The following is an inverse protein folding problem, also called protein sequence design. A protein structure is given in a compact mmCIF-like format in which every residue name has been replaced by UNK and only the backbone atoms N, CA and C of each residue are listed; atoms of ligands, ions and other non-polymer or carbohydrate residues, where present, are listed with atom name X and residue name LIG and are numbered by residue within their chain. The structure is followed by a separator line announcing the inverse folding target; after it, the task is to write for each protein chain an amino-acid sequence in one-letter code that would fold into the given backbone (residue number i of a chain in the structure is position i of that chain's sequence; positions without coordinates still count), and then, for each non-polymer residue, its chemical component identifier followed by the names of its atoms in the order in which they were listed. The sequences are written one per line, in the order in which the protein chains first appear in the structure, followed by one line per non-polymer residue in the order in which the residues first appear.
data_IF_799555639141
#
_entry.id   IF_799555639141
#
_cell.length_a   1.000
_cell.length_b   1.000
_cell.length_c   1.000
_cell.angle_alpha   90.00
_cell.angle_beta   90.00
_cell.angle_gamma   90.00
#
_symmetry.space_group_name_H-M   'P 1'
#
loop_
_entity.id
_entity.type
_entity.pdbx_description
1 polymer ?
#
# COMPACT_ATOMS: atom_id res chain seq x y z
N UNK A 1 -21.81 -8.62 -32.39
CA UNK A 1 -20.79 -7.46 -31.68
C UNK A 1 -21.78 -6.23 -31.54
N UNK A 2 -22.50 -6.04 -30.25
CA UNK A 2 -22.55 -4.46 -30.05
C UNK A 2 -21.54 -3.39 -29.90
N UNK A 3 -21.78 -2.53 -31.10
CA UNK A 3 -20.75 -1.35 -30.80
C UNK A 3 -20.65 -0.36 -29.78
N UNK A 4 -19.87 -0.46 -28.49
CA UNK A 4 -20.07 0.41 -27.91
C UNK A 4 -19.97 1.77 -28.25
N UNK A 5 -21.17 2.47 -27.73
CA UNK A 5 -21.36 4.22 -28.58
C UNK A 5 -20.26 4.98 -27.53
N UNK A 6 -19.70 5.51 -28.15
CA UNK A 6 -18.54 6.70 -27.75
C UNK A 6 -19.38 7.53 -26.43
N UNK A 7 -20.27 7.31 -25.87
CA UNK A 7 -20.65 8.32 -24.93
C UNK A 7 -20.60 7.63 -23.42
N UNK A 8 -20.31 6.62 -23.65
CA UNK A 8 -19.98 5.66 -21.94
C UNK A 8 -18.83 5.56 -21.72
N UNK A 9 -17.74 6.14 -22.35
CA UNK A 9 -16.31 5.78 -21.92
C UNK A 9 -16.00 6.54 -20.83
N UNK A 10 -15.73 5.68 -19.50
CA UNK A 10 -15.64 6.94 -18.42
C UNK A 10 -13.48 6.84 -18.30
N UNK A 11 -13.12 8.22 -18.30
CA UNK A 11 -12.05 8.38 -18.43
C UNK A 11 -11.68 8.83 -16.46
N UNK A 12 -10.62 8.01 -16.39
CA UNK A 12 -9.61 8.84 -15.24
C UNK A 12 -8.55 9.44 -15.40
N UNK A 13 -7.83 11.08 -14.26
CA UNK A 13 -6.34 10.77 -14.76
C UNK A 13 -6.15 11.50 -13.25
N UNK A 14 -4.82 10.85 -12.81
CA UNK A 14 -3.65 10.61 -11.30
C UNK A 14 -2.90 11.51 -11.60
N UNK A 15 -2.45 12.01 -10.53
CA UNK A 15 -1.32 12.61 -10.66
C UNK A 15 -0.13 12.27 -9.62
N UNK A 16 1.04 11.54 -9.04
CA UNK A 16 1.06 11.46 -8.00
C UNK A 16 2.85 11.12 -7.97
N UNK A 17 3.55 12.68 -6.53
CA UNK A 17 4.91 12.88 -7.03
C UNK A 17 5.32 12.52 -5.77
N UNK A 18 6.39 11.35 -5.92
CA UNK A 18 7.06 10.94 -4.62
C UNK A 18 8.15 11.14 -4.48
N UNK A 19 9.06 11.28 -3.42
CA UNK A 19 10.42 11.40 -3.47
C UNK A 19 11.04 10.04 -2.73
N UNK A 20 12.26 9.44 -3.50
CA UNK A 20 13.06 8.50 -2.92
C UNK A 20 14.57 8.48 -3.10
N UNK A 21 14.42 8.31 -2.10
CA UNK A 21 16.18 8.42 -1.51
C UNK A 21 17.03 7.14 -2.04
N UNK A 22 17.12 7.48 -3.93
CA UNK A 22 17.97 6.76 -4.34
C UNK A 22 18.78 7.14 -5.60
N UNK A 23 19.83 7.25 -6.07
CA UNK A 23 19.97 7.69 -7.82
C UNK A 23 19.03 7.58 -8.37
N UNK A 24 18.95 8.43 -9.24
CA UNK A 24 17.75 8.91 -10.21
C UNK A 24 18.37 7.24 -11.30
N UNK A 25 19.23 7.14 -11.79
CA UNK A 25 19.33 5.74 -12.62
C UNK A 25 19.15 4.65 -11.96
N UNK A 26 19.29 4.53 -11.04
CA UNK A 26 18.83 3.10 -10.18
C UNK A 26 17.17 3.31 -10.24
N UNK A 27 16.80 4.18 -9.82
CA UNK A 27 15.16 4.32 -10.21
C UNK A 27 14.33 3.82 -11.41
N UNK A 28 15.12 5.13 -12.13
CA UNK A 28 14.92 4.46 -13.89
C UNK A 28 15.14 3.28 -14.03
N UNK A 29 15.36 2.52 -13.93
CA UNK A 29 15.74 0.40 -14.10
C UNK A 29 14.86 0.21 -12.85
N UNK A 30 14.55 0.28 -11.93
CA UNK A 30 13.35 -0.06 -11.56
C UNK A 30 12.21 -0.01 -12.64
N UNK A 31 11.81 1.08 -13.58
CA UNK A 31 10.76 1.25 -14.25
C UNK A 31 10.90 0.31 -15.78
N UNK A 32 12.51 0.15 -15.98
CA UNK A 32 12.85 -0.22 -17.51
C UNK A 32 13.21 -1.79 -17.27
N UNK A 33 13.97 -2.32 -16.20
CA UNK A 33 14.43 -3.21 -16.31
C UNK A 33 13.58 -4.80 -15.66
N UNK A 34 13.34 -5.67 -16.29
CA UNK A 34 12.31 -6.86 -15.96
C UNK A 34 12.31 -7.42 -14.46
N UNK A 35 13.62 -7.47 -14.29
CA UNK A 35 14.16 -8.21 -13.03
C UNK A 35 13.51 -7.72 -11.83
N UNK A 36 14.09 -6.09 -12.02
CA UNK A 36 13.52 -4.77 -11.33
C UNK A 36 12.20 -4.25 -10.84
N UNK A 37 11.38 -4.57 -11.94
CA UNK A 37 9.76 -4.45 -12.53
C UNK A 37 9.19 -5.46 -11.45
N UNK A 38 9.66 -7.08 -11.30
CA UNK A 38 8.75 -8.00 -11.23
C UNK A 38 8.74 -7.78 -9.55
N UNK A 39 9.71 -7.11 -9.15
CA UNK A 39 10.04 -7.19 -7.50
C UNK A 39 9.22 -5.43 -7.08
N UNK A 40 8.52 -5.04 -7.21
CA UNK A 40 7.66 -4.27 -7.14
C UNK A 40 6.40 -3.52 -7.72
N UNK A 41 6.37 -3.78 -8.91
CA UNK A 41 4.90 -3.61 -9.93
C UNK A 41 3.56 -4.35 -9.30
N UNK A 42 2.75 -3.16 -8.69
CA UNK A 42 1.65 -3.57 -8.22
C UNK A 42 1.24 -3.11 -7.24
N UNK A 43 -0.27 -3.27 -6.40
CA UNK A 43 -0.69 -2.55 -5.78
C UNK A 43 -0.08 -3.81 -4.47
N UNK A 44 -0.32 -3.52 -3.22
CA UNK A 44 0.25 -3.65 -2.04
C UNK A 44 -0.41 -5.60 -1.97
N UNK A 45 -0.03 -6.32 -2.06
CA UNK A 45 -0.35 -8.05 -1.56
C UNK A 45 -0.31 -8.70 -3.30
N UNK A 46 0.26 -7.77 -4.39
CA UNK A 46 0.57 -8.11 -5.64
C UNK A 46 1.51 -8.96 -5.92
N UNK A 47 1.67 -9.92 -6.93
CA UNK A 47 3.26 -10.37 -6.72
C UNK A 47 3.37 -10.34 -8.74
N UNK A 48 4.51 -9.88 -9.26
CA UNK A 48 4.28 -10.08 -10.71
C UNK A 48 5.44 -11.36 -11.50
N UNK A 49 4.66 -12.52 -11.90
CA UNK A 49 5.38 -13.79 -11.22
C UNK A 49 5.86 -13.42 -12.92
N UNK A 50 5.58 -13.28 -13.82
CA UNK A 50 5.93 -12.89 -15.26
C UNK A 50 6.24 -11.76 -15.28
N UNK A 51 6.98 -11.07 -15.71
CA UNK A 51 7.56 -9.63 -16.46
C UNK A 51 9.09 -9.80 -17.64
N UNK A 52 8.48 -9.32 -18.99
CA UNK A 52 9.95 -9.10 -19.98
C UNK A 52 9.28 -7.44 -20.05
N UNK A 53 10.64 -6.82 -20.74
CA UNK A 53 10.30 -5.01 -20.84
C UNK A 53 11.91 -5.47 -22.01
N UNK A 54 11.09 -4.74 -23.07
CA UNK A 54 12.29 -3.93 -23.56
C UNK A 54 12.20 -2.61 -24.24
N UNK A 55 12.91 -1.90 -23.53
CA UNK A 55 12.61 -0.26 -22.96
C UNK A 55 13.49 0.79 -24.29
N UNK A 56 12.78 0.85 -25.06
CA UNK A 56 13.11 1.49 -26.43
C UNK A 56 11.68 2.07 -26.62
N UNK A 57 11.97 3.23 -27.13
CA UNK A 57 10.73 3.37 -28.16
C UNK A 57 10.21 2.26 -29.28
N UNK A 58 8.46 1.97 -29.09
CA UNK A 58 8.24 0.75 -29.46
C UNK A 58 8.15 -0.27 -28.92
N UNK A 59 9.41 -0.82 -28.37
CA UNK A 59 9.10 -1.94 -27.52
C UNK A 59 8.16 -2.54 -26.60
N UNK A 60 8.25 -3.65 -26.22
CA UNK A 60 6.90 -3.93 -25.49
C UNK A 60 7.31 -4.21 -24.10
N UNK A 61 6.20 -3.70 -23.10
CA UNK A 61 6.19 -4.31 -21.89
C UNK A 61 5.13 -5.26 -21.11
N UNK A 62 5.68 -6.33 -20.82
CA UNK A 62 4.55 -7.15 -20.70
C UNK A 62 4.37 -7.91 -19.11
N UNK A 63 3.57 -7.78 -18.29
CA UNK A 63 3.24 -7.78 -16.61
C UNK A 63 2.34 -8.97 -16.38
N UNK A 64 2.69 -9.60 -15.83
CA UNK A 64 1.26 -10.93 -15.48
C UNK A 64 1.00 -10.05 -13.71
N UNK A 65 0.10 -9.74 -13.15
CA UNK A 65 0.28 -9.36 -11.52
C UNK A 65 -0.50 -10.43 -11.26
N UNK A 66 -0.18 -11.46 -10.17
CA UNK A 66 -0.80 -11.94 -9.46
C UNK A 66 -1.59 -11.50 -7.77
N UNK A 67 -2.88 -11.32 -7.73
CA UNK A 67 -3.30 -10.76 -6.94
C UNK A 67 -3.53 -12.06 -5.10
N UNK A 68 -3.77 -11.52 -3.91
CA UNK A 68 -3.41 -12.87 -3.08
C UNK A 68 -4.47 -13.71 -3.52
N UNK A 69 -5.50 -13.70 -3.80
CA UNK A 69 -6.57 -14.59 -3.98
C UNK A 69 -6.04 -15.33 -5.38
N UNK A 70 -5.18 -15.47 -5.84
CA UNK A 70 -3.98 -16.06 -7.14
C UNK A 70 -4.73 -16.09 -8.16
N UNK A 71 -5.41 -14.28 -8.05
CA UNK A 71 -6.42 -13.93 -9.89
C UNK A 71 -5.41 -13.53 -10.31
N UNK A 72 -5.27 -13.70 -11.50
CA UNK A 72 -4.09 -12.76 -12.60
C UNK A 72 -4.75 -11.98 -13.60
N UNK A 73 -3.67 -11.01 -13.67
CA UNK A 73 -4.20 -9.54 -14.51
C UNK A 73 -3.04 -8.98 -15.26
N UNK A 74 -3.32 -9.87 -16.19
CA UNK A 74 -1.95 -9.31 -17.60
C UNK A 74 -1.98 -7.96 -18.12
N UNK A 75 -1.03 -7.25 -17.71
CA UNK A 75 -1.02 -5.84 -18.84
C UNK A 75 0.30 -5.94 -19.87
N UNK A 76 -0.60 -5.63 -20.95
CA UNK A 76 0.34 -5.43 -22.14
C UNK A 76 0.81 -3.94 -22.63
N UNK A 77 1.85 -3.57 -22.31
CA UNK A 77 2.24 -2.47 -22.95
C UNK A 77 3.29 -2.15 -23.72
N UNK A 78 3.17 -0.65 -23.85
CA UNK A 78 4.37 0.00 -25.53
C UNK A 78 5.34 0.71 -24.67
N UNK A 79 6.14 0.78 -24.50
CA UNK A 79 7.28 2.08 -24.13
C UNK A 79 6.67 3.12 -25.77
N UNK A 80 6.15 4.72 -25.51
CA UNK A 80 6.40 5.28 -26.51
C UNK A 80 7.10 6.13 -26.85
N UNK A 81 7.57 6.61 -25.43
CA UNK A 81 8.64 7.46 -25.30
C UNK A 81 9.78 6.87 -23.91
N UNK A 82 11.10 7.07 -24.26
CA UNK A 82 12.21 6.48 -23.68
C UNK A 82 13.19 7.39 -23.23
N UNK A 83 13.38 8.10 -22.47
CA UNK A 83 14.61 9.02 -22.18
C UNK A 83 15.34 9.27 -21.17
N UNK A 84 16.64 8.27 -21.25
CA UNK A 84 16.89 7.75 -19.75
C UNK A 84 17.75 8.64 -19.96
N UNK A 85 17.80 9.16 -18.56
CA UNK A 85 17.13 8.24 -16.94
C UNK A 85 16.34 9.48 -16.62
N UNK A 86 15.02 10.63 -17.24
CA UNK A 86 14.42 11.87 -17.27
C UNK A 86 12.89 10.89 -17.22
N UNK A 87 12.77 10.72 -18.35
CA UNK A 87 11.68 10.44 -18.84
C UNK A 87 11.01 8.75 -19.40
N UNK A 88 10.11 8.54 -18.95
CA UNK A 88 9.23 7.30 -19.81
C UNK A 88 7.36 7.65 -20.21
N UNK A 89 7.35 7.78 -21.36
CA UNK A 89 5.68 7.37 -21.54
C UNK A 89 5.19 5.49 -22.06
N UNK A 90 4.44 5.57 -21.55
CA UNK A 90 4.58 3.91 -21.55
C UNK A 90 2.62 3.90 -21.70
N UNK A 91 2.03 3.39 -22.76
CA UNK A 91 0.57 2.74 -22.94
C UNK A 91 0.34 1.35 -22.65
N UNK A 92 -0.20 1.48 -21.43
CA UNK A 92 -0.85 -0.29 -21.26
C UNK A 92 -2.15 -0.53 -21.27
N UNK A 93 -2.33 -1.82 -21.51
CA UNK A 93 -3.71 -2.09 -21.57
C UNK A 93 -3.63 -3.10 -20.74
N UNK A 94 -4.88 -3.00 -19.77
CA UNK A 94 -5.59 -4.43 -18.98
C UNK A 94 -6.09 -5.30 -20.00
N UNK A 95 -6.08 -6.43 -19.95
CA UNK A 95 -6.97 -7.34 -20.89
C UNK A 95 -7.26 -8.57 -19.96
N UNK A 96 -8.72 -8.62 -20.51
CA UNK A 96 -9.29 -9.57 -20.10
C UNK A 96 -9.10 -11.42 -20.60
N UNK A 97 -9.50 -12.22 -19.83
CA UNK A 97 -9.44 -13.62 -19.46
C UNK A 97 -9.67 -13.90 -21.56
N UNK A 98 -10.45 -13.51 -22.03
CA UNK A 98 -10.70 -13.62 -23.79
C UNK A 98 -9.74 -13.19 -24.54
N UNK A 99 -8.74 -12.28 -24.41
CA UNK A 99 -7.46 -11.66 -24.61
C UNK A 99 -8.52 -10.14 -25.20
N UNK A 100 -9.69 -9.25 -25.07
CA UNK A 100 -10.20 -7.80 -24.91
C UNK A 100 -9.27 -7.35 -24.00
N UNK A 101 -9.23 -6.28 -24.69
CA UNK A 101 -8.79 -4.83 -23.82
C UNK A 101 -10.42 -4.34 -23.02
N UNK A 102 -9.65 -4.01 -21.54
CA UNK A 102 -10.49 -3.87 -20.95
C UNK A 102 -10.56 -2.38 -20.24
N UNK A 103 -9.19 -1.97 -20.88
CA UNK A 103 -8.92 -0.35 -20.03
C UNK A 103 -7.36 -0.24 -20.79
N UNK A 104 -7.41 1.10 -21.64
CA UNK A 104 -6.14 1.82 -21.77
C UNK A 104 -5.74 2.71 -20.86
N UNK A 105 -4.34 2.56 -20.38
CA UNK A 105 -4.06 3.86 -20.36
C UNK A 105 -2.45 4.19 -20.98
N UNK A 106 -2.72 5.53 -20.52
CA UNK A 106 -0.95 6.56 -20.91
C UNK A 106 -0.52 6.81 -19.74
N UNK A 107 0.48 6.38 -19.17
CA UNK A 107 1.24 6.52 -17.85
C UNK A 107 2.86 7.08 -18.38
N UNK A 108 2.76 8.53 -17.98
CA UNK A 108 4.28 9.29 -17.85
C UNK A 108 5.05 8.96 -16.62
N UNK A 109 5.81 8.91 -16.49
CA UNK A 109 6.79 9.04 -15.53
C UNK A 109 8.22 9.91 -15.81
N UNK A 110 7.80 10.37 -14.77
CA UNK A 110 9.11 11.95 -15.01
C UNK A 110 9.89 11.40 -14.18
N UNK A 111 11.28 11.41 -13.81
CA UNK A 111 12.36 11.63 -12.88
C UNK A 111 13.84 12.82 -12.61
N UNK A 112 13.21 13.25 -11.38
CA UNK A 112 13.83 14.51 -11.33
C UNK A 112 15.37 14.69 -10.27
N UNK A 113 16.18 14.58 -10.76
CA UNK A 113 17.20 14.45 -9.13
C UNK A 113 17.40 16.11 -8.25
N UNK A 114 17.04 15.24 -7.30
CA UNK A 114 16.87 16.59 -6.00
C UNK A 114 17.70 16.22 -4.83
N UNK A 115 18.96 16.53 -5.26
CA UNK A 115 20.25 16.61 -3.75
C UNK A 115 20.81 15.21 -3.80
N UNK A 116 20.55 14.18 -4.67
CA UNK A 116 21.26 12.61 -4.86
C UNK A 116 19.80 11.59 -4.34
N UNK A 117 18.39 12.06 -4.04
CA UNK A 117 17.34 11.53 -4.25
C UNK A 117 16.85 11.61 -5.75
N UNK A 118 15.50 11.21 -5.87
CA UNK A 118 14.74 10.85 -6.71
C UNK A 118 13.29 11.58 -6.60
N UNK A 119 13.08 12.54 -7.26
CA UNK A 119 11.70 13.12 -7.35
C UNK A 119 10.96 12.40 -8.58
N UNK A 120 10.26 11.25 -8.30
CA UNK A 120 9.57 10.73 -9.13
C UNK A 120 8.03 11.44 -9.26
N UNK A 121 7.76 11.71 -10.68
CA UNK A 121 5.96 12.28 -11.04
C UNK A 121 5.43 10.88 -11.91
N UNK A 122 4.48 10.11 -11.36
CA UNK A 122 3.66 9.53 -12.11
C UNK A 122 2.40 10.43 -12.14
N UNK A 123 2.19 10.28 -13.92
CA UNK A 123 0.91 10.97 -14.26
C UNK A 123 0.14 10.17 -15.19
N UNK A 124 -0.92 9.65 -15.01
CA UNK A 124 -1.54 8.40 -15.59
C UNK A 124 -3.08 8.75 -15.87
N UNK A 125 -3.11 8.48 -17.43
CA UNK A 125 -4.48 8.92 -17.67
C UNK A 125 -5.18 7.27 -18.73
N UNK A 126 -6.62 6.62 -17.41
CA UNK A 126 -6.87 5.96 -17.79
C UNK A 126 -8.64 5.95 -18.29
N UNK A 127 -8.78 4.76 -19.71
CA UNK A 127 -10.04 4.98 -19.98
C UNK A 127 -10.88 3.62 -19.77
N UNK A 128 -11.29 3.53 -19.27
CA UNK A 128 -12.64 2.39 -19.24
C UNK A 128 -13.08 2.03 -20.57
N UNK A 129 -13.18 1.10 -21.37
CA UNK A 129 -13.86 0.28 -22.63
C UNK A 129 -14.95 -0.05 -22.35
N UNK A 130 -15.33 -0.94 -21.35
CA UNK A 130 -16.31 -2.05 -20.81
C UNK A 130 -16.88 -1.57 -19.29
N UNK A 131 -18.32 -1.15 -19.43
CA UNK A 131 -18.86 -0.91 -18.31
C UNK A 131 -18.22 -1.68 -16.58
N UNK A 132 -17.82 -2.60 -16.81
CA UNK A 132 -16.96 -3.36 -15.90
C UNK A 132 -15.80 -3.29 -15.64
N UNK A 133 -14.98 -2.09 -16.51
CA UNK A 133 -13.52 -1.81 -16.32
C UNK A 133 -13.78 -0.36 -15.78
N UNK A 134 -15.25 0.01 -15.39
CA UNK A 134 -15.21 1.61 -14.56
C UNK A 134 -14.64 1.29 -12.81
N UNK A 135 -15.14 0.30 -12.40
CA UNK A 135 -14.48 0.24 -11.04
C UNK A 135 -12.90 0.09 -10.86
N UNK A 136 -12.06 -0.72 -11.48
CA UNK A 136 -10.70 -0.21 -11.81
C UNK A 136 -10.55 1.21 -12.12
N UNK A 137 -10.84 2.12 -12.44
CA UNK A 137 -10.90 3.23 -12.57
C UNK A 137 -10.79 4.20 -11.32
N UNK A 138 -11.71 3.60 -10.52
CA UNK A 138 -11.50 3.67 -9.19
C UNK A 138 -10.54 3.78 -7.88
N UNK A 139 -10.42 2.33 -7.83
CA UNK A 139 -8.68 2.09 -7.12
C UNK A 139 -7.58 2.46 -8.30
N UNK A 140 -7.41 3.74 -9.03
CA UNK A 140 -6.07 4.19 -9.61
C UNK A 140 -5.13 4.80 -8.65
N UNK A 141 -6.05 5.55 -7.96
CA UNK A 141 -4.79 6.80 -7.05
C UNK A 141 -4.35 5.92 -6.24
N UNK A 142 -4.84 5.12 -5.54
CA UNK A 142 -4.78 4.06 -4.36
C UNK A 142 -3.43 3.10 -4.99
N UNK A 143 -4.37 2.36 -6.50
CA UNK A 143 -2.87 1.07 -6.89
C UNK A 143 -1.65 2.49 -7.07
N UNK A 144 -1.54 2.98 -7.76
CA UNK A 144 0.24 3.65 -7.97
C UNK A 144 0.23 4.90 -6.26
N UNK A 145 -0.36 4.79 -5.68
CA UNK A 145 0.03 5.15 -4.05
C UNK A 145 0.70 3.96 -3.68
N UNK A 146 0.11 3.11 -3.15
CA UNK A 146 0.42 1.29 -3.20
C UNK A 146 1.80 0.94 -3.57
N UNK A 147 1.74 1.20 -5.30
CA UNK A 147 2.80 0.13 -5.84
C UNK A 147 4.03 1.49 -5.83
N UNK A 148 3.74 2.48 -6.10
CA UNK A 148 5.21 3.52 -5.44
C UNK A 148 5.43 3.19 -4.31
N UNK A 149 4.75 2.44 -2.79
CA UNK A 149 5.56 2.38 -2.03
C UNK A 149 5.93 1.36 -1.96
N UNK A 150 5.99 0.21 -2.74
CA UNK A 150 6.05 -1.12 -2.82
C UNK A 150 8.03 -0.85 -3.70
N UNK A 151 7.98 0.21 -4.20
CA UNK A 151 9.02 0.56 -5.18
C UNK A 151 10.00 1.44 -3.82
N UNK A 152 9.40 2.27 -3.19
CA UNK A 152 10.24 2.41 -1.74
C UNK A 152 10.85 1.04 -1.04
N UNK A 153 9.89 0.26 -0.40
CA UNK A 153 10.54 -0.74 0.35
C UNK A 153 11.40 -1.41 -0.37
N UNK A 154 11.12 -1.52 -1.49
CA UNK A 154 12.39 -2.01 -2.39
C UNK A 154 13.60 -1.22 -2.47
N UNK A 155 13.89 -0.11 -2.74
CA UNK A 155 15.23 0.52 -2.96
C UNK A 155 15.98 1.06 -1.51
N UNK A 156 14.74 0.95 -0.65
CA UNK A 156 15.42 1.23 0.81
C UNK A 156 15.59 -0.64 1.15
N UNK A 157 15.32 -1.83 1.09
CA UNK A 157 15.70 -2.71 1.27
C UNK A 157 14.32 -2.76 2.83
N UNK A 158 13.31 -2.17 2.67
CA UNK A 158 12.58 -2.65 4.06
C UNK A 158 11.66 -3.92 3.82
N UNK A 159 11.51 -4.61 2.25
CA UNK A 159 10.61 -5.71 1.74
C UNK A 159 11.32 -6.87 3.08
N UNK A 160 12.83 -6.98 3.22
CA UNK A 160 12.60 -8.13 4.17
C UNK A 160 12.83 -7.65 5.70
N UNK A 161 12.17 -6.59 6.14
CA UNK A 161 12.27 -6.03 7.84
C UNK A 161 11.01 -5.35 7.98
N UNK A 162 9.92 -5.98 7.27
CA UNK A 162 8.42 -5.48 7.38
C UNK A 162 7.47 -6.46 7.73
N UNK A 163 6.35 -6.27 8.52
CA UNK A 163 4.97 -6.80 8.36
C UNK A 163 3.96 -6.14 7.50
N UNK A 164 3.38 -6.60 6.60
CA UNK A 164 2.36 -5.98 5.90
C UNK A 164 1.05 -6.50 5.92
N UNK A 165 -0.14 -6.29 6.65
CA UNK A 165 -1.29 -6.55 6.25
C UNK A 165 -2.00 -5.96 5.87
N UNK A 166 -3.40 -6.37 4.96
CA UNK A 166 -4.23 -5.57 4.06
C UNK A 166 -5.36 -6.58 4.84
N UNK A 167 -6.31 -5.60 4.56
CA UNK A 167 -7.84 -5.68 4.49
C UNK A 167 -8.98 -4.96 4.19
N UNK A 168 -9.88 -5.34 3.61
CA UNK A 168 -11.11 -4.57 3.10
C UNK A 168 -12.41 -4.53 3.98
N UNK A 169 -12.72 -3.70 4.06
CA UNK A 169 -13.84 -2.97 5.16
C UNK A 169 -15.13 -2.57 3.99
N UNK A 170 -16.08 -2.79 4.27
CA UNK A 170 -17.50 -2.31 3.93
C UNK A 170 -17.96 -1.01 4.54
N UNK A 171 -17.08 -0.32 4.55
CA UNK A 171 -16.97 0.99 5.16
C UNK A 171 -16.42 2.24 4.69
N UNK A 172 -16.83 3.38 4.86
CA UNK A 172 -16.45 4.48 3.59
C UNK A 172 -14.75 4.87 5.13
N UNK A 173 -13.99 5.61 4.11
CA UNK A 173 -12.96 5.30 5.05
C UNK A 173 -13.08 6.24 5.83
N UNK A 174 -13.88 7.62 6.54
CA UNK A 174 -13.78 8.41 7.26
C UNK A 174 -14.42 7.39 8.49
N UNK A 175 -15.13 6.43 8.25
CA UNK A 175 -15.76 5.78 9.70
C UNK A 175 -14.51 4.67 9.55
N UNK A 176 -13.65 3.92 8.91
CA UNK A 176 -12.22 3.05 9.44
C UNK A 176 -11.65 4.38 10.22
N UNK A 177 -11.24 5.16 9.54
CA UNK A 177 -10.40 6.56 10.13
C UNK A 177 -10.51 6.21 11.49
N UNK A 178 -12.19 6.60 12.03
CA UNK A 178 -12.17 7.32 13.13
C UNK A 178 -12.29 6.21 14.55
N UNK A 179 -12.57 4.60 13.42
CA UNK A 179 -12.32 3.52 14.59
C UNK A 179 -11.15 3.68 15.00
N UNK A 180 -10.30 4.23 14.47
CA UNK A 180 -8.54 4.06 14.64
C UNK A 180 -7.98 5.42 15.92
N UNK A 181 -8.50 6.53 16.04
CA UNK A 181 -8.87 7.26 16.27
C UNK A 181 -9.14 7.98 17.50
N UNK A 182 -10.66 7.58 17.50
CA UNK A 182 -11.69 7.85 18.53
C UNK A 182 -11.27 7.00 19.67
N UNK A 183 -10.56 6.70 20.63
CA UNK A 183 -10.42 5.69 22.70
C UNK A 183 -11.72 5.25 22.65
N UNK A 184 -13.10 5.70 22.60
CA UNK A 184 -14.32 5.49 22.72
C UNK A 184 -14.38 4.41 21.79
N UNK A 185 -13.93 4.34 20.55
CA UNK A 185 -14.13 2.86 19.30
C UNK A 185 -13.06 2.30 19.77
N UNK A 186 -11.70 2.71 19.65
CA UNK A 186 -10.88 1.60 19.63
C UNK A 186 -10.36 0.68 20.91
N UNK A 187 -10.85 1.34 21.87
CA UNK A 187 -11.02 0.37 22.85
C UNK A 187 -11.88 -1.17 23.06
N UNK A 188 -12.78 -1.20 21.57
CA UNK A 188 -13.50 -2.86 21.74
C UNK A 188 -12.96 -3.19 20.92
N UNK A 189 -12.06 -2.75 19.95
CA UNK A 189 -11.68 -4.34 18.41
C UNK A 189 -9.98 -3.86 19.24
N UNK A 190 -9.33 -3.41 19.14
CA UNK A 190 -7.64 -3.04 19.59
C UNK A 190 -7.01 -4.14 19.94
N UNK A 191 -6.18 -5.29 19.58
CA UNK A 191 -5.58 -5.90 20.14
C UNK A 191 -5.94 -7.75 19.50
N UNK A 192 -5.16 -8.52 19.75
CA UNK A 192 -5.64 -9.94 19.28
C UNK A 192 -7.07 -10.38 19.83
N UNK A 193 -7.53 -11.42 19.47
CA UNK A 193 -8.58 -12.54 20.34
C UNK A 193 -8.49 -12.68 21.24
N UNK A 194 -9.55 -12.44 22.22
CA UNK A 194 -8.99 -12.80 23.62
C UNK A 194 -8.32 -11.38 24.44
N UNK A 195 -8.00 -10.57 24.07
CA UNK A 195 -7.00 -9.40 24.62
C UNK A 195 -8.03 -8.50 24.71
N UNK A 196 -8.03 -7.39 25.48
CA UNK A 196 -8.64 -6.26 26.00
C UNK A 196 -7.53 -4.75 26.44
N UNK A 197 -8.47 -3.80 26.32
CA UNK A 197 -7.63 -2.60 25.84
C UNK A 197 -7.27 -1.68 27.23
N UNK A 198 -6.79 -1.31 28.11
CA UNK A 198 -6.94 0.22 28.73
C UNK A 198 -6.00 1.12 28.23
N UNK A 199 -6.64 2.41 27.63
CA UNK A 199 -5.90 3.57 27.36
C UNK A 199 -5.75 4.78 28.41
N UNK A 200 -4.72 4.52 28.93
CA UNK A 200 -4.13 5.99 29.80
C UNK A 200 -3.79 7.09 29.12
N UNK A 201 -3.80 7.34 27.43
CA UNK A 201 -3.52 8.34 27.06
C UNK A 201 -3.98 8.48 25.37
N UNK A 202 -4.30 8.93 24.94
CA UNK A 202 -4.47 9.32 23.35
C UNK A 202 -4.91 10.78 22.92
N UNK A 203 -3.46 11.27 21.89
CA UNK A 203 -3.48 12.89 21.59
C UNK A 203 -3.32 12.18 20.34
N UNK A 204 -4.02 12.40 19.32
CA UNK A 204 -3.74 12.09 17.92
C UNK A 204 -3.72 13.20 17.39
N UNK A 205 -2.03 13.46 17.05
CA UNK A 205 -2.01 14.75 16.11
C UNK A 205 0.00 14.26 16.42
N UNK A 206 0.37 15.08 15.21
CA UNK A 206 1.94 15.04 15.13
C UNK A 206 2.63 15.42 16.50
N UNK A 207 3.51 14.37 16.63
CA UNK A 207 4.16 14.54 17.90
C UNK A 207 3.19 14.25 19.90
N UNK A 208 1.97 14.12 19.35
CA UNK A 208 1.25 13.17 20.01
C UNK A 208 1.47 11.73 20.51
N UNK A 209 1.03 11.56 21.69
CA UNK A 209 1.41 9.92 22.47
C UNK A 209 0.04 9.16 22.38
N UNK A 210 0.19 7.95 22.37
CA UNK A 210 -0.72 7.15 22.89
C UNK A 210 -0.57 5.99 23.73
N UNK A 211 -0.83 6.21 24.50
CA UNK A 211 -0.60 5.03 25.50
C UNK A 211 -1.06 4.42 26.24
N UNK A 212 -1.06 2.79 25.96
CA UNK A 212 -2.13 1.68 26.11
C UNK A 212 -1.78 0.62 26.83
N UNK A 213 -2.37 0.16 27.82
CA UNK A 213 -1.95 -1.88 27.84
C UNK A 213 -2.82 -2.57 27.59
N UNK A 214 -2.12 -3.92 26.65
CA UNK A 214 -3.16 -4.67 26.40
C UNK A 214 -3.56 -5.76 27.36
N UNK A 215 -4.15 -6.23 27.91
CA UNK A 215 -4.47 -7.14 29.12
C UNK A 215 -4.76 -9.04 27.70
N UNK A 216 -3.96 -10.04 28.12
CA UNK A 216 -3.60 -11.04 27.31
C UNK A 216 -4.43 -11.99 27.88
N UNK A 217 -5.66 -12.96 27.58
CA UNK A 217 -6.47 -13.78 28.34
C UNK A 217 -5.40 -14.82 28.61
N UNK A 218 -4.35 -14.99 29.21
CA UNK A 218 -3.19 -15.19 30.48
C UNK A 218 -3.02 -14.49 31.13
N UNK A 219 -3.45 -13.69 31.24
CA UNK A 219 -3.36 -12.52 32.56
C UNK A 219 -1.93 -11.78 32.51
N UNK A 220 -1.23 -11.51 31.44
CA UNK A 220 -0.07 -11.08 31.53
C UNK A 220 -0.62 -9.87 30.89
N UNK A 221 0.02 -8.35 30.93
CA UNK A 221 0.07 -7.44 30.63
C UNK A 221 1.35 -6.68 29.68
N UNK A 222 0.41 -6.33 28.68
CA UNK A 222 1.69 -5.56 27.82
C UNK A 222 1.27 -4.37 27.61
N UNK A 223 2.06 -3.32 28.61
CA UNK A 223 2.17 -1.41 28.08
C UNK A 223 2.75 -1.55 27.31
N UNK A 224 2.15 -0.54 26.09
CA UNK A 224 2.61 -0.08 25.12
C UNK A 224 2.89 1.53 25.14
N UNK A 225 3.34 2.57 24.13
CA UNK A 225 3.72 3.33 23.60
C UNK A 225 3.79 3.61 22.06
N UNK A 226 2.81 4.20 21.30
CA UNK A 226 2.70 4.62 20.31
C UNK A 226 2.81 6.43 19.99
N UNK A 227 4.14 6.99 18.82
CA UNK A 227 3.94 8.20 18.87
C UNK A 227 3.81 8.63 17.54
N UNK A 228 2.84 9.67 17.36
CA UNK A 228 2.47 9.80 16.19
C UNK A 228 3.27 11.15 15.34
N UNK A 229 3.79 10.30 13.94
CA UNK A 229 4.67 11.29 13.53
C UNK A 229 3.99 12.26 12.27
N UNK A 230 2.81 11.34 11.49
CA UNK A 230 2.15 11.69 10.67
C UNK A 230 0.64 11.50 11.04
N UNK A 231 -0.15 12.52 10.69
CA UNK A 231 -1.76 12.33 11.00
C UNK A 231 -2.43 12.78 9.83
N UNK A 232 -2.38 12.91 8.91
CA UNK A 232 -3.21 12.96 7.32
C UNK A 232 -4.94 12.42 7.45
N UNK A 233 -5.84 13.01 8.00
CA UNK A 233 -6.94 12.86 8.41
C UNK A 233 -7.91 12.54 6.90
N UNK A 234 -8.60 11.81 6.48
CA UNK A 234 -8.57 10.36 6.74
C UNK A 234 -8.13 9.65 6.02
N UNK A 235 -6.77 9.73 5.15
CA UNK A 235 -5.99 8.85 4.55
C UNK A 235 -4.99 8.09 5.08
N UNK A 236 -3.98 8.73 6.69
CA UNK A 236 -2.63 8.10 6.74
C UNK A 236 -2.50 8.28 8.03
N UNK A 237 -1.88 7.30 9.06
CA UNK A 237 -1.10 7.76 10.44
C UNK A 237 0.18 6.67 10.10
N UNK A 238 0.90 7.72 10.39
CA UNK A 238 2.51 7.03 10.83
C UNK A 238 2.81 7.15 12.15
N UNK A 239 3.43 6.21 13.28
CA UNK A 239 3.86 6.24 14.08
C UNK A 239 4.98 5.37 14.64
N UNK A 240 5.75 5.73 15.48
CA UNK A 240 6.80 4.77 16.30
C UNK A 240 6.20 3.94 17.26
N UNK A 241 6.30 2.71 17.31
CA UNK A 241 5.50 1.39 17.90
C UNK A 241 6.51 1.35 19.21
N UNK A 242 6.21 0.92 20.31
CA UNK A 242 7.14 0.53 21.13
C UNK A 242 6.57 -0.17 22.43
N UNK A 243 6.80 -0.79 23.25
CA UNK A 243 6.61 -1.29 24.61
C UNK A 243 6.99 -0.18 25.40
N UNK A 244 6.91 -0.37 26.90
CA UNK A 244 6.95 0.82 27.83
C UNK A 244 8.84 1.15 27.75
N UNK A 245 9.50 0.48 27.00
CA UNK A 245 11.25 0.46 26.65
C UNK A 245 11.52 0.09 26.01
N UNK A 246 12.21 0.81 24.55
CA UNK A 246 12.97 0.36 23.76
C UNK A 246 14.48 -0.81 23.96
N UNK A 247 14.14 -1.75 24.07
CA UNK A 247 15.39 -2.84 24.30
C UNK A 247 15.72 -3.75 22.73
N UNK A 248 16.50 -4.29 22.86
CA UNK A 248 17.71 -5.22 21.86
C UNK A 248 16.44 -6.29 21.75
N UNK A 249 15.60 -6.89 22.97
CA UNK A 249 14.65 -7.57 23.06
C UNK A 249 13.24 -7.53 23.09
N UNK A 250 13.02 -5.85 22.79
CA UNK A 250 11.02 -5.39 22.33
C UNK A 250 11.88 -4.33 21.49
N UNK A 251 12.31 -4.31 20.09
CA UNK A 251 12.88 -3.23 19.22
C UNK A 251 11.37 -2.37 18.87
N UNK A 252 11.27 -1.23 18.85
CA UNK A 252 10.15 -0.58 18.12
C UNK A 252 10.29 -0.82 16.82
N UNK A 253 9.52 -0.22 15.98
CA UNK A 253 9.47 -0.44 14.57
C UNK A 253 8.53 0.66 14.67
N UNK A 254 8.21 1.00 12.97
CA UNK A 254 7.74 2.04 12.38
C UNK A 254 6.17 1.65 11.97
N UNK A 255 5.15 2.20 12.17
CA UNK A 255 4.20 1.62 11.90
C UNK A 255 2.97 2.66 10.75
N UNK A 256 2.94 2.52 9.72
CA UNK A 256 2.15 3.14 8.34
C UNK A 256 0.70 2.54 8.59
N UNK A 257 -0.23 3.38 8.88
CA UNK A 257 -1.40 2.78 8.43
C UNK A 257 -2.13 3.49 7.46
N UNK A 258 -2.61 3.26 5.89
CA UNK A 258 -3.23 3.75 5.23
C UNK A 258 -4.78 3.29 5.06
N UNK A 259 -5.37 4.20 4.67
CA UNK A 259 -6.89 4.01 4.35
C UNK A 259 -7.60 4.65 3.15
N UNK A 260 -7.83 3.77 2.09
CA UNK A 260 -7.28 3.89 0.90
C UNK A 260 -9.56 3.56 0.23
N UNK A 261 -9.55 4.76 -0.34
CA UNK A 261 -11.54 4.84 -0.49
C UNK A 261 -11.31 3.82 -2.17
N UNK A 262 -12.30 3.02 -2.26
CA UNK A 262 -12.88 2.10 -3.64
C UNK A 262 -13.81 2.71 -3.46
N UNK A 263 -14.38 3.76 -3.49
CA UNK A 263 -15.72 3.95 -3.95
C UNK A 263 -17.56 3.68 -2.51
N UNK A 264 -16.73 3.74 -1.19
CA UNK A 264 -17.83 3.55 -0.23
C UNK A 264 -17.16 2.23 0.65
N UNK A 265 -16.12 1.48 -0.12
CA UNK A 265 -15.47 0.73 1.06
C UNK A 265 -14.07 1.00 1.02
N UNK A 266 -13.22 0.71 2.41
CA UNK A 266 -11.89 0.91 2.78
C UNK A 266 -10.91 -0.12 2.48
N UNK A 267 -9.93 -0.06 1.55
CA UNK A 267 -8.74 -0.91 1.75
C UNK A 267 -7.79 -0.17 2.51
N UNK A 268 -7.73 -0.81 3.83
CA UNK A 268 -6.52 -0.47 5.12
C UNK A 268 -5.30 -1.61 4.53
N UNK A 269 -4.28 -1.03 4.71
CA UNK A 269 -2.99 -1.46 4.72
C UNK A 269 -1.98 -1.33 5.73
N UNK A 270 -1.84 -1.95 6.84
CA UNK A 270 -1.07 -1.83 8.47
C UNK A 270 0.43 -2.41 7.44
N UNK A 271 1.42 -1.57 8.31
CA UNK A 271 3.14 -1.75 7.81
C UNK A 271 3.48 -1.42 8.60
N UNK A 272 4.04 -2.39 9.60
CA UNK A 272 5.29 -2.20 10.55
C UNK A 272 7.01 -2.79 9.93
N UNK A 273 7.38 -1.66 9.81
CA UNK A 273 9.02 -1.51 9.22
C UNK A 273 9.57 -1.11 10.77
N UNK A 274 10.62 -2.50 10.50
CA UNK A 274 11.54 -2.59 11.37
C UNK A 274 13.09 -1.99 11.36
N UNK A 275 13.97 -1.94 11.99
CA UNK A 275 15.04 -1.42 11.53
C UNK A 275 16.41 -2.47 11.35
N UNK A 276 15.53 -3.87 11.51
CA UNK A 276 16.83 -4.72 10.67
C UNK A 276 15.66 -5.63 10.52
N UNK A 277 16.42 -7.13 10.27
CA UNK A 277 15.44 -8.35 9.39
C UNK A 277 15.20 -9.08 10.96
N UNK A 278 16.28 -8.65 11.48
CA UNK A 278 16.62 -9.92 12.64
C UNK A 278 15.71 -9.57 13.86
N UNK A 279 15.00 -7.59 13.93
CA UNK A 279 14.37 -7.33 14.70
C UNK A 279 13.11 -7.76 14.49
N UNK A 280 12.44 -7.62 13.01
CA UNK A 280 11.10 -8.38 13.08
C UNK A 280 11.32 -9.79 12.86
N UNK A 281 11.97 -10.83 12.95
CA UNK A 281 11.82 -12.34 13.50
C UNK A 281 11.73 -12.38 15.33
N UNK A 282 12.59 -11.60 15.87
CA UNK A 282 12.36 -11.59 16.74
C UNK A 282 10.83 -11.22 17.67
N UNK A 283 10.41 -10.11 17.07
CA UNK A 283 9.19 -9.70 17.22
C UNK A 283 7.73 -10.55 16.64
N UNK A 284 7.85 -11.63 15.54
CA UNK A 284 7.14 -12.81 15.25
C UNK A 284 7.19 -13.73 15.80
N UNK A 285 8.80 -14.17 16.41
CA UNK A 285 8.61 -15.37 16.84
C UNK A 285 8.04 -15.12 18.41
N UNK A 286 8.32 -14.64 19.18
CA UNK A 286 8.12 -13.69 20.48
C UNK A 286 6.32 -13.66 21.22
N UNK A 287 5.83 -12.40 19.88
CA UNK A 287 4.36 -11.96 19.93
C UNK A 287 3.96 -12.82 19.01
N UNK A 288 4.32 -13.35 17.97
CA UNK A 288 3.26 -13.46 16.90
C UNK A 288 2.82 -12.50 16.58
N UNK A 289 3.57 -11.65 15.82
CA UNK A 289 2.67 -10.11 15.51
C UNK A 289 1.95 -10.32 14.28
N UNK A 290 2.31 -11.14 13.49
CA UNK A 290 1.46 -10.84 12.24
C UNK A 290 0.18 -11.63 12.25
N UNK A 291 -0.01 -12.52 13.27
CA UNK A 291 -1.66 -13.44 13.54
C UNK A 291 -2.26 -12.73 14.17
N UNK A 292 -1.04 -12.27 15.36
CA UNK A 292 -1.55 -10.77 15.99
C UNK A 292 -2.38 -9.54 15.76
N UNK A 293 -1.42 -9.21 14.74
CA UNK A 293 -2.70 -8.09 13.40
C UNK A 293 -3.31 -8.19 12.72
N UNK A 294 -3.28 -9.91 12.20
CA UNK A 294 -4.86 -10.02 11.30
C UNK A 294 -5.85 -10.34 12.36
N UNK A 295 -5.54 -10.59 13.41
CA UNK A 295 -7.01 -10.82 14.34
C UNK A 295 -7.24 -9.53 14.92
N UNK A 296 -6.47 -8.80 15.15
CA UNK A 296 -6.66 -6.78 15.37
C UNK A 296 -7.39 -6.68 14.70
N UNK A 297 -7.27 -6.85 12.86
CA UNK A 297 -7.83 -6.46 12.03
C UNK A 297 -9.38 -7.28 11.46
N UNK A 298 -9.29 -8.20 11.98
CA UNK A 298 -10.42 -9.01 11.94
C UNK A 298 -11.52 -8.61 12.96
N UNK A 299 -11.04 -8.35 13.98
CA UNK A 299 -12.16 -7.69 15.20
C UNK A 299 -12.50 -6.35 14.98
N UNK A 300 -11.62 -5.47 14.07
CA UNK A 300 -12.48 -4.13 13.61
C UNK A 300 -13.25 -4.02 12.40
N UNK A 301 -13.10 -5.69 11.65
CA UNK A 301 -14.15 -5.87 10.75
C UNK A 301 -15.81 -6.34 11.62
N UNK A 302 -15.38 -7.31 12.41
CA UNK A 302 -16.73 -7.44 13.29
C UNK A 302 -17.31 -6.19 14.23
N UNK A 303 -16.72 -5.45 14.62
CA UNK A 303 -17.05 -4.02 15.41
C UNK A 303 -17.42 -2.85 14.39
N UNK A 304 -16.92 -2.84 13.28
CA UNK A 304 -17.44 -2.19 12.11
C UNK A 304 -19.38 -2.72 11.34
N UNK A 305 -19.11 -3.96 11.33
CA UNK A 305 -20.18 -4.42 11.39
C UNK A 305 -21.66 -4.58 12.22
N UNK A 306 -21.03 -3.75 12.87
CA UNK A 306 -22.64 -3.88 14.25
C UNK A 306 -22.70 -1.98 14.01
N UNK A 307 -22.04 -1.29 13.14
CA UNK A 307 -22.56 0.16 13.36
C UNK A 307 -23.53 0.48 11.89
#
# INVERSE_FOLDING_TARGET
MPSVRTEDRVSREVSITRLFDAPRELVFRCFTDAEHIATWWGPEGFTAPECASDPRPGGKLRIVMRGPDGAEFPVDATYLEVEAPTRLVIESNAVGPDGAVLLEAINTVTLVERDGATEVTVHARATALVSEAAAMLVGMDAGWTQSLQCLDDVLTGAVDRQFVIMRVFDAPRQVVFRAWTDPEQLQHWWGPKGFSLTIDEIDVRPGGTWRFTMHGPDGVDYPNVSRYEVVDAPRRLVFMHSGEGVTAEDPAFRSTVTFDDMGGTTVLTMRAVFETAAARDLVQEKYHALEGGNETLDRLGEYLDTR
#
